data_IF_886544553658
#
_entry.id   IF_886544553658
#
_cell.length_a   1.000
_cell.length_b   1.000
_cell.length_c   1.000
_cell.angle_alpha   90.00
_cell.angle_beta   90.00
_cell.angle_gamma   90.00
#
_symmetry.space_group_name_H-M   'P 1'
#
loop_
_entity.id
_entity.type
_entity.pdbx_description
1 polymer ?
#
# COMPACT_ATOMS: atom_id res chain seq x y z
N UNK A 1 10.51 -12.22 12.23
CA UNK A 1 10.97 -13.08 11.54
C UNK A 1 11.38 -13.06 10.27
N UNK A 2 11.01 -12.48 9.29
CA UNK A 2 11.83 -12.24 8.13
C UNK A 2 12.95 -11.19 8.34
N UNK A 3 13.36 -10.23 9.19
CA UNK A 3 14.12 -9.26 9.19
C UNK A 3 15.66 -9.74 10.82
N UNK A 4 14.88 -11.11 11.27
CA UNK A 4 16.22 -11.71 11.87
C UNK A 4 16.37 -13.17 11.14
N UNK A 5 15.46 -13.94 10.93
CA UNK A 5 16.21 -15.22 10.81
C UNK A 5 16.32 -15.58 9.47
N UNK A 6 15.59 -14.66 8.51
CA UNK A 6 16.09 -14.87 7.24
C UNK A 6 17.50 -14.38 6.62
N UNK A 7 18.05 -13.13 7.51
CA UNK A 7 19.10 -12.90 7.26
C UNK A 7 20.00 -14.01 7.95
N UNK A 8 19.68 -14.34 8.84
CA UNK A 8 20.89 -15.11 9.46
C UNK A 8 20.97 -16.65 8.44
N UNK A 9 19.76 -17.04 8.34
CA UNK A 9 19.74 -18.20 7.26
C UNK A 9 20.28 -18.25 6.13
N UNK A 10 20.81 -17.07 5.36
CA UNK A 10 21.21 -16.71 4.60
C UNK A 10 22.60 -16.47 4.08
N UNK A 11 23.12 -15.71 5.45
CA UNK A 11 24.57 -15.41 6.27
C UNK A 11 25.20 -17.03 6.81
N UNK A 12 24.26 -18.14 6.79
CA UNK A 12 24.62 -19.51 7.53
C UNK A 12 25.01 -20.19 5.78
N UNK A 13 24.24 -20.03 5.08
CA UNK A 13 24.53 -20.44 3.51
C UNK A 13 25.66 -20.01 2.66
N UNK A 14 25.57 -18.45 3.05
CA UNK A 14 26.44 -17.66 2.12
C UNK A 14 27.10 -16.88 3.11
N UNK A 15 28.14 -16.99 3.85
CA UNK A 15 28.63 -16.12 4.87
C UNK A 15 29.79 -14.89 3.68
N UNK A 16 29.54 -14.77 2.47
CA UNK A 16 30.01 -13.68 1.70
C UNK A 16 28.77 -12.56 1.60
N UNK A 17 27.61 -12.78 2.21
CA UNK A 17 25.98 -12.28 1.41
C UNK A 17 26.46 -10.49 1.85
N UNK A 18 25.90 -9.78 1.30
CA UNK A 18 25.40 -8.44 1.96
C UNK A 18 23.99 -8.37 2.21
N UNK A 19 23.50 -8.27 3.22
CA UNK A 19 22.28 -8.07 3.69
C UNK A 19 22.23 -6.49 4.13
N UNK A 20 21.07 -6.31 3.59
CA UNK A 20 20.81 -4.66 3.55
C UNK A 20 19.47 -4.81 4.58
N UNK A 21 18.69 -3.96 5.88
CA UNK A 21 17.48 -4.55 6.16
C UNK A 21 17.53 -2.96 7.24
N UNK A 22 16.22 -2.58 6.38
CA UNK A 22 15.15 -0.93 6.82
C UNK A 22 14.48 -1.16 7.32
N UNK A 23 14.09 -0.21 8.07
CA UNK A 23 12.74 -0.20 8.91
C UNK A 23 12.11 1.44 9.33
N UNK A 24 10.85 2.00 9.41
CA UNK A 24 10.79 2.98 9.56
C UNK A 24 11.29 3.94 10.33
N UNK A 25 11.72 3.22 11.59
CA UNK A 25 12.73 4.13 12.72
C UNK A 25 14.09 2.91 13.30
N UNK A 26 15.34 3.91 13.18
CA UNK A 26 16.61 3.29 13.37
C UNK A 26 16.41 2.13 14.30
N UNK A 27 15.94 2.89 15.87
CA UNK A 27 16.00 1.55 17.41
C UNK A 27 15.19 0.19 16.60
N UNK A 28 14.21 0.59 16.13
CA UNK A 28 13.72 -0.83 15.61
C UNK A 28 14.48 -1.99 14.69
N UNK A 29 15.25 -0.95 13.39
CA UNK A 29 16.00 -1.62 12.83
C UNK A 29 17.52 -1.91 13.60
N UNK A 30 17.83 -1.47 14.75
CA UNK A 30 18.86 -2.10 15.68
C UNK A 30 18.26 -2.77 16.88
N UNK A 31 17.22 -3.10 16.91
CA UNK A 31 16.80 -4.36 17.54
C UNK A 31 16.47 -5.47 17.46
N UNK A 32 15.99 -5.44 15.76
CA UNK A 32 15.75 -6.51 14.97
C UNK A 32 17.39 -7.25 14.42
N UNK A 33 18.59 -6.41 14.38
CA UNK A 33 19.96 -6.23 14.45
C UNK A 33 20.50 -7.50 15.88
N UNK A 34 20.31 -6.47 16.60
CA UNK A 34 20.89 -7.68 17.91
C UNK A 34 20.03 -8.83 17.83
N UNK A 35 18.84 -9.07 17.18
CA UNK A 35 17.90 -10.53 18.25
C UNK A 35 18.45 -11.44 16.63
N UNK A 36 18.84 -11.20 15.39
CA UNK A 36 19.55 -11.61 14.52
C UNK A 36 20.92 -12.11 14.77
N UNK A 37 21.79 -11.28 15.49
CA UNK A 37 23.23 -11.63 16.08
C UNK A 37 23.19 -12.83 17.02
N UNK A 38 21.84 -12.81 17.84
CA UNK A 38 21.63 -13.63 18.94
C UNK A 38 21.89 -14.92 18.27
N UNK A 39 20.34 -15.02 17.17
CA UNK A 39 20.56 -16.20 16.39
C UNK A 39 21.49 -16.69 16.17
N UNK A 40 22.61 -16.27 15.70
CA UNK A 40 24.17 -16.69 14.76
C UNK A 40 24.64 -16.78 16.12
N UNK A 41 24.55 -16.41 17.17
CA UNK A 41 25.94 -16.42 18.11
C UNK A 41 25.04 -18.07 19.18
N UNK A 42 23.60 -18.55 18.34
CA UNK A 42 23.24 -19.60 19.18
C UNK A 42 23.66 -20.47 19.02
N UNK A 43 23.57 -21.78 20.04
CA UNK A 43 24.81 -23.28 19.92
C UNK A 43 24.06 -23.71 19.07
N UNK A 44 23.00 -23.59 18.37
CA UNK A 44 21.91 -24.36 17.41
C UNK A 44 22.29 -24.09 16.04
N UNK A 45 22.13 -22.65 16.25
CA UNK A 45 22.71 -21.80 14.51
C UNK A 45 24.36 -22.41 14.56
N UNK A 46 24.90 -22.45 15.24
CA UNK A 46 26.47 -22.73 15.29
C UNK A 46 26.71 -24.34 14.41
N UNK A 47 25.80 -25.27 15.52
CA UNK A 47 25.83 -26.55 15.08
C UNK A 47 25.60 -26.91 13.40
N UNK A 48 24.86 -25.88 12.59
CA UNK A 48 24.15 -26.16 11.23
C UNK A 48 24.78 -25.54 10.50
N UNK A 49 25.35 -24.08 10.58
CA UNK A 49 26.21 -23.24 9.81
C UNK A 49 27.47 -23.29 10.15
N UNK A 50 28.65 -23.35 9.40
CA UNK A 50 29.69 -22.66 9.32
C UNK A 50 30.10 -21.33 9.78
N UNK A 51 29.50 -20.47 9.11
CA UNK A 51 29.31 -19.18 9.23
C UNK A 51 29.71 -18.54 10.65
N UNK A 52 30.68 -17.25 10.74
CA UNK A 52 31.02 -17.19 12.22
C UNK A 52 30.97 -15.61 11.80
N UNK A 53 30.53 -14.82 12.88
CA UNK A 53 30.99 -13.79 13.22
C UNK A 53 32.17 -13.21 13.29
N UNK A 54 32.84 -12.05 12.88
CA UNK A 54 34.37 -11.49 13.00
C UNK A 54 34.18 -10.69 13.91
N UNK A 55 35.46 -11.09 15.44
CA UNK A 55 35.21 -10.36 16.93
C UNK A 55 35.55 -9.10 16.66
N UNK A 56 36.01 -8.30 15.50
CA UNK A 56 36.46 -6.94 15.42
C UNK A 56 35.30 -5.72 14.99
N UNK A 57 34.71 -6.40 13.98
CA UNK A 57 33.08 -5.74 14.23
C UNK A 57 32.03 -6.04 14.49
N UNK A 58 31.48 -5.77 15.32
CA UNK A 58 30.33 -6.21 15.93
C UNK A 58 29.36 -5.27 16.37
N UNK A 59 29.23 -4.06 15.78
CA UNK A 59 28.30 -2.59 15.90
C UNK A 59 27.24 -3.40 15.69
N UNK A 60 26.17 -2.71 16.75
CA UNK A 60 24.96 -3.24 16.48
C UNK A 60 23.82 -2.56 14.54
N UNK A 61 24.21 -1.59 14.89
CA UNK A 61 24.20 -0.98 13.44
C UNK A 61 24.84 -2.62 11.73
N UNK A 62 25.64 -2.67 12.27
CA UNK A 62 26.64 -3.58 11.16
C UNK A 62 27.49 -4.43 12.04
N UNK A 63 26.74 -5.89 11.75
CA UNK A 63 27.98 -6.68 11.95
C UNK A 63 28.48 -7.89 10.75
N UNK A 64 29.65 -8.52 10.61
CA UNK A 64 30.34 -8.63 9.40
C UNK A 64 30.36 -10.22 9.99
N UNK A 65 30.79 -11.28 9.04
CA UNK A 65 31.00 -12.65 9.01
C UNK A 65 32.84 -12.47 8.64
N UNK A 66 33.18 -13.80 9.31
CA UNK A 66 34.25 -13.79 8.78
C UNK A 66 34.75 -14.03 7.57
N UNK A 67 33.93 -14.18 6.49
CA UNK A 67 34.08 -13.73 5.12
C UNK A 67 33.83 -12.30 4.42
N UNK A 68 33.49 -11.63 5.44
CA UNK A 68 33.22 -10.19 4.97
C UNK A 68 32.00 -10.26 4.21
N UNK A 69 30.72 -10.92 4.70
CA UNK A 69 29.72 -10.49 4.04
C UNK A 69 29.07 -9.64 5.49
N UNK A 70 27.75 -9.34 5.57
CA UNK A 70 27.17 -8.47 6.39
C UNK A 70 26.00 -8.53 6.22
N UNK A 71 25.30 -8.23 7.14
CA UNK A 71 24.07 -7.19 7.93
C UNK A 71 24.21 -5.89 8.15
N UNK A 72 23.58 -5.02 7.78
CA UNK A 72 23.78 -3.74 7.95
C UNK A 72 22.34 -3.17 8.12
N UNK A 73 21.89 -2.57 9.23
CA UNK A 73 20.83 -1.96 9.42
C UNK A 73 20.54 -0.41 9.35
N UNK A 74 19.60 0.34 8.75
CA UNK A 74 19.33 1.68 9.02
C UNK A 74 17.93 1.60 8.87
N UNK A 75 17.55 2.74 8.97
CA UNK A 75 16.17 3.43 9.16
C UNK A 75 15.39 3.92 7.24
N UNK A 76 14.44 4.49 7.16
CA UNK A 76 14.09 5.51 6.36
C UNK A 76 14.72 6.99 6.56
N UNK A 77 15.15 7.36 5.41
CA UNK A 77 16.17 8.54 5.63
C UNK A 77 17.57 8.24 5.67
N UNK A 78 17.81 7.44 6.27
CA UNK A 78 19.23 6.63 6.73
C UNK A 78 20.49 7.22 5.53
N UNK A 79 21.69 7.38 6.08
CA UNK A 79 22.36 7.20 4.69
C UNK A 79 23.19 5.63 4.31
N UNK A 80 23.17 5.48 3.12
CA UNK A 80 23.52 4.27 2.68
C UNK A 80 24.82 4.43 1.47
N UNK A 81 25.37 5.57 1.04
CA UNK A 81 26.18 6.01 0.55
C UNK A 81 27.68 5.04 0.70
N UNK A 82 27.85 4.58 -0.45
CA UNK A 82 28.97 3.61 -0.43
C UNK A 82 28.60 1.89 0.06
N UNK A 83 27.69 1.70 0.36
CA UNK A 83 27.29 0.28 1.43
C UNK A 83 26.32 -0.42 -0.05
N UNK A 84 26.36 -1.50 -0.63
CA UNK A 84 25.54 -2.50 -1.26
C UNK A 84 25.46 -3.69 -0.60
N UNK A 85 23.89 -4.42 -1.53
CA UNK A 85 23.18 -5.56 -0.78
C UNK A 85 23.44 -5.97 -2.00
N UNK A 86 23.35 -7.51 -1.93
CA UNK A 86 22.90 -8.44 -2.29
C UNK A 86 21.10 -9.13 -2.09
N UNK A 87 20.98 -8.59 -0.90
CA UNK A 87 19.40 -8.50 -0.67
C UNK A 87 19.10 -7.62 0.25
N UNK A 88 17.91 -6.69 -0.10
CA UNK A 88 17.57 -5.99 0.56
C UNK A 88 16.02 -5.73 1.17
N UNK A 89 16.24 -6.13 2.73
CA UNK A 89 14.99 -6.15 3.34
C UNK A 89 14.66 -4.86 3.78
N UNK A 90 13.03 -4.57 3.42
CA UNK A 90 12.00 -3.21 3.98
C UNK A 90 10.93 -4.03 4.35
N UNK A 91 11.03 -3.57 6.25
CA UNK A 91 9.87 -4.15 7.19
C UNK A 91 9.28 -2.98 7.79
N UNK A 92 8.39 -2.35 7.63
CA UNK A 92 7.60 -1.76 7.86
C UNK A 92 8.60 -0.32 7.87
N UNK A 93 7.97 0.31 6.49
CA UNK A 93 9.15 1.37 6.32
C UNK A 93 8.07 2.74 6.77
N UNK A 94 6.86 2.82 6.92
CA UNK A 94 6.33 4.11 7.31
C UNK A 94 5.73 3.50 8.64
N UNK A 95 5.37 4.69 9.94
CA UNK A 95 4.24 4.48 10.45
C UNK A 95 2.63 4.71 9.94
N UNK A 96 1.81 4.12 10.91
CA UNK A 96 0.75 4.79 10.50
C UNK A 96 -0.16 6.08 10.18
N UNK A 97 0.53 6.41 11.32
CA UNK A 97 0.42 7.94 11.41
C UNK A 97 1.23 9.23 10.20
N UNK A 98 2.39 8.31 9.76
CA UNK A 98 3.24 8.88 8.67
C UNK A 98 2.94 8.65 7.16
N UNK A 99 1.82 7.88 7.45
CA UNK A 99 0.91 7.55 6.37
C UNK A 99 0.05 8.45 5.76
N UNK A 100 -0.59 9.15 6.67
CA UNK A 100 -1.43 9.92 6.46
C UNK A 100 -0.59 11.39 5.71
N UNK A 101 0.57 11.77 5.94
CA UNK A 101 1.22 12.72 5.23
C UNK A 101 1.99 12.87 4.15
N UNK A 102 1.42 13.39 2.93
CA UNK A 102 1.84 13.24 1.71
C UNK A 102 2.70 13.52 1.52
N UNK A 103 4.12 14.46 2.69
CA UNK A 103 5.31 14.78 2.37
C UNK A 103 5.79 13.49 3.14
N UNK A 104 5.57 12.71 4.05
CA UNK A 104 6.38 11.26 4.51
C UNK A 104 5.82 10.83 3.54
N UNK A 105 5.20 10.62 2.86
CA UNK A 105 5.16 9.34 2.04
C UNK A 105 5.91 9.68 0.79
N UNK A 106 5.83 10.39 -0.12
CA UNK A 106 6.86 11.03 -0.92
C UNK A 106 8.32 11.03 -0.40
N UNK A 107 8.68 11.35 1.23
CA UNK A 107 10.11 11.27 1.57
C UNK A 107 10.38 9.79 1.51
N UNK A 108 9.51 8.84 1.73
CA UNK A 108 10.29 7.36 1.93
C UNK A 108 10.07 6.54 0.42
N UNK A 109 8.92 6.98 -0.47
CA UNK A 109 9.43 6.40 -2.07
C UNK A 109 10.56 7.29 -2.38
N UNK A 110 10.51 8.59 -2.52
CA UNK A 110 12.07 9.12 -3.27
C UNK A 110 13.04 8.48 -2.23
N UNK A 111 13.27 8.39 -1.11
CA UNK A 111 14.11 7.71 -0.63
C UNK A 111 14.47 6.38 -1.10
N UNK A 112 13.42 5.72 -1.36
CA UNK A 112 13.84 4.41 -1.94
C UNK A 112 14.15 4.30 -3.72
N UNK A 113 13.27 5.39 -4.48
CA UNK A 113 13.72 5.47 -5.84
C UNK A 113 15.51 6.07 -5.46
N UNK A 114 15.97 6.75 -5.48
CA UNK A 114 17.15 7.54 -5.11
C UNK A 114 18.15 7.22 -4.47
N UNK A 115 18.05 6.79 -3.26
CA UNK A 115 18.97 6.01 -2.22
C UNK A 115 19.23 4.48 -2.70
N UNK A 116 17.64 4.30 -2.55
CA UNK A 116 18.15 2.32 -1.67
C UNK A 116 18.54 1.79 -3.00
N UNK A 117 17.22 1.88 -4.31
CA UNK A 117 17.02 0.88 -5.13
C UNK A 117 18.44 0.65 -5.88
N UNK A 118 19.31 2.19 -5.73
CA UNK A 118 20.76 1.60 -6.04
C UNK A 118 21.75 1.02 -5.81
N UNK A 119 21.24 0.73 -4.42
CA UNK A 119 22.12 0.07 -3.41
C UNK A 119 22.07 -1.14 -4.13
N UNK A 120 21.38 -1.97 -4.45
CA UNK A 120 20.77 -3.55 -5.10
C UNK A 120 22.01 -3.78 -6.22
N UNK A 121 23.21 -4.88 -5.58
CA UNK A 121 24.32 -4.79 -6.16
C UNK A 121 24.00 -5.53 -7.65
N UNK A 122 23.44 -6.41 -7.90
CA UNK A 122 23.24 -7.43 -8.89
C UNK A 122 21.62 -6.93 -9.10
N UNK A 123 20.87 -6.63 -9.98
CA UNK A 123 19.86 -6.08 -10.19
C UNK A 123 19.30 -7.32 -11.26
N UNK A 124 19.59 -8.25 -11.49
CA UNK A 124 19.04 -9.11 -12.00
C UNK A 124 19.11 -10.40 -11.02
N UNK A 125 19.89 -10.74 -9.97
CA UNK A 125 19.94 -11.91 -8.96
C UNK A 125 19.89 -11.39 -7.53
N UNK A 126 20.07 -10.36 -7.48
CA UNK A 126 20.16 -9.82 -6.38
C UNK A 126 18.19 -9.59 -6.18
N UNK A 127 17.82 -9.85 -4.37
CA UNK A 127 16.42 -9.03 -4.21
C UNK A 127 15.86 -8.25 -3.30
N UNK A 128 14.77 -7.26 -3.46
CA UNK A 128 14.60 -6.56 -2.66
C UNK A 128 12.96 -7.23 -2.18
N UNK A 129 12.92 -7.25 -0.75
CA UNK A 129 11.98 -7.11 -0.01
C UNK A 129 10.96 -6.66 0.47
N UNK A 130 9.90 -6.25 0.28
CA UNK A 130 9.07 -5.46 1.01
C UNK A 130 8.01 -5.95 2.24
N UNK A 131 8.26 -5.65 3.23
CA UNK A 131 6.97 -6.42 4.15
C UNK A 131 6.77 -5.32 5.15
N UNK A 132 5.38 -5.20 4.46
CA UNK A 132 4.38 -4.67 5.85
C UNK A 132 3.05 -4.42 5.38
N UNK A 133 2.13 -4.08 6.37
CA UNK A 133 0.84 -3.93 6.58
C UNK A 133 0.64 -2.30 5.38
N UNK A 134 -0.36 -2.55 4.33
CA UNK A 134 -1.10 -1.52 3.51
C UNK A 134 -1.45 -0.05 4.12
N UNK A 135 -0.88 1.30 4.02
CA UNK A 135 -1.16 1.96 4.77
C UNK A 135 -1.80 3.30 4.10
N UNK A 136 -1.76 3.02 2.96
CA UNK A 136 -2.27 4.56 2.10
C UNK A 136 -2.23 3.76 0.68
N UNK A 137 -2.78 3.93 -0.26
CA UNK A 137 -2.69 3.83 -1.91
C UNK A 137 -1.32 4.04 -2.69
N UNK A 138 -0.84 5.19 -1.87
CA UNK A 138 0.63 5.97 -2.69
C UNK A 138 1.87 5.63 -1.28
N UNK A 139 1.04 4.62 -0.20
CA UNK A 139 2.19 3.99 0.12
C UNK A 139 3.68 3.13 -0.46
N UNK A 140 4.69 2.97 0.32
CA UNK A 140 5.73 2.30 -0.74
C UNK A 140 5.44 0.94 -1.53
N UNK A 141 4.56 0.42 -0.87
CA UNK A 141 4.11 -0.18 -1.98
C UNK A 141 3.14 -0.48 -3.06
N UNK A 142 2.19 0.58 -3.05
CA UNK A 142 1.55 1.19 -4.19
C UNK A 142 2.42 1.91 -5.04
N UNK A 143 3.51 2.43 -4.88
CA UNK A 143 4.72 3.09 -5.10
C UNK A 143 5.60 2.27 -6.53
N UNK A 144 6.08 1.30 -5.53
CA UNK A 144 6.36 0.10 -6.46
C UNK A 144 5.81 -0.33 -7.56
N UNK A 145 4.85 -1.13 -7.20
CA UNK A 145 3.61 -1.73 -8.10
C UNK A 145 3.65 -0.62 -9.31
N UNK A 146 2.65 0.79 -8.78
CA UNK A 146 3.14 1.38 -10.11
C UNK A 146 3.91 1.43 -11.29
N UNK A 147 5.17 1.12 -10.94
CA UNK A 147 6.67 1.50 -11.54
C UNK A 147 6.91 -0.04 -12.42
N UNK A 148 6.80 -0.68 -12.25
CA UNK A 148 7.30 -2.59 -12.06
C UNK A 148 6.63 -3.34 -11.65
N UNK A 149 6.53 -4.42 -12.37
CA UNK A 149 5.91 -5.59 -12.01
C UNK A 149 6.76 -6.06 -10.42
N UNK A 150 5.86 -6.07 -9.22
CA UNK A 150 6.37 -6.74 -8.07
C UNK A 150 5.61 -8.75 -8.08
N UNK A 151 6.03 -9.79 -7.33
CA UNK A 151 5.70 -10.47 -6.26
C UNK A 151 4.74 -10.16 -5.57
N UNK A 152 3.64 -10.52 -5.35
CA UNK A 152 3.26 -9.82 -4.26
C UNK A 152 2.21 -10.98 -3.65
N UNK A 153 2.61 -11.23 -2.16
CA UNK A 153 1.66 -12.17 -1.42
C UNK A 153 0.99 -11.20 -0.44
N UNK A 154 -0.20 -11.38 -0.37
CA UNK A 154 -1.24 -10.77 0.32
C UNK A 154 -2.22 -11.73 1.26
N UNK A 155 -2.34 -11.16 2.81
CA UNK A 155 -3.02 -12.12 3.19
C UNK A 155 -4.03 -11.41 3.71
N UNK A 156 -5.12 -11.61 3.51
CA UNK A 156 -6.25 -10.32 4.18
C UNK A 156 -7.12 -10.99 5.57
N UNK A 157 -7.12 -10.18 6.62
CA UNK A 157 -7.30 -10.93 7.68
C UNK A 157 -8.55 -11.61 7.89
N UNK A 158 -9.72 -11.27 7.43
CA UNK A 158 -10.86 -11.95 6.77
C UNK A 158 -10.92 -12.31 5.04
N UNK A 159 -10.78 -13.39 4.77
CA UNK A 159 -10.83 -13.73 3.53
C UNK A 159 -11.96 -13.21 2.65
N UNK A 160 -11.72 -12.25 1.15
CA UNK A 160 -12.29 -11.66 0.59
C UNK A 160 -12.91 -13.13 -0.73
N UNK A 161 -12.43 -13.88 -0.73
CA UNK A 161 -12.92 -15.29 -1.79
C UNK A 161 -12.80 -16.02 -0.97
N UNK A 162 -12.88 -17.24 -2.19
CA UNK A 162 -12.74 -18.87 -1.17
C UNK A 162 -10.99 -18.69 -1.50
N UNK A 163 -9.66 -18.98 -0.89
CA UNK A 163 -8.92 -19.06 -1.38
C UNK A 163 -7.99 -20.39 -0.71
N UNK A 164 -6.64 -21.15 -2.01
CA UNK A 164 -6.66 -22.18 -1.89
C UNK A 164 -4.95 -21.82 -1.63
N UNK A 165 -3.98 -21.99 -0.41
CA UNK A 165 -2.82 -21.80 -0.17
C UNK A 165 -2.16 -22.60 -0.13
N UNK A 166 -1.42 -23.02 -1.28
CA UNK A 166 -0.27 -24.07 -0.73
C UNK A 166 0.81 -24.28 -0.85
N UNK A 167 1.37 -24.56 0.35
CA UNK A 167 2.89 -24.56 0.99
C UNK A 167 3.62 -25.55 1.11
N UNK A 168 4.54 -25.53 0.33
CA UNK A 168 5.82 -26.22 0.65
C UNK A 168 6.67 -26.28 1.83
N UNK A 169 6.88 -27.77 2.23
CA UNK A 169 7.34 -27.76 3.57
C UNK A 169 8.93 -28.20 3.40
N UNK A 170 9.99 -27.74 4.30
CA UNK A 170 11.14 -28.48 3.98
C UNK A 170 11.34 -30.11 4.59
N UNK A 171 10.32 -30.32 5.44
CA UNK A 171 9.91 -31.95 5.79
C UNK A 171 9.73 -32.95 3.77
N UNK A 172 9.76 -32.41 3.08
CA UNK A 172 8.61 -32.92 1.74
C UNK A 172 6.83 -32.93 2.09
N UNK A 173 6.92 -32.44 0.96
CA UNK A 173 5.08 -32.63 0.27
C UNK A 173 4.91 -31.12 0.29
N UNK A 174 3.57 -30.80 0.31
CA UNK A 174 2.97 -29.60 0.32
C UNK A 174 1.75 -29.47 1.42
N UNK A 175 1.52 -28.61 1.86
CA UNK A 175 0.38 -28.07 2.92
C UNK A 175 -0.62 -27.69 1.87
N UNK A 176 -1.69 -27.92 1.68
CA UNK A 176 -2.74 -27.06 1.57
C UNK A 176 -3.56 -26.25 2.52
N UNK A 177 -3.99 -25.12 2.67
CA UNK A 177 -4.56 -24.44 3.62
C UNK A 177 -5.83 -23.39 2.44
N UNK A 178 -7.10 -24.17 3.29
CA UNK A 178 -7.96 -23.24 2.19
C UNK A 178 -8.86 -22.96 3.33
N UNK A 179 -9.42 -21.58 3.04
CA UNK A 179 -9.79 -20.65 3.50
C UNK A 179 -10.94 -20.23 2.78
N UNK A 180 -12.42 -20.17 3.12
CA UNK A 180 -13.46 -19.89 2.70
C UNK A 180 -14.13 -17.90 2.87
N UNK A 181 -14.46 -17.71 2.14
CA UNK A 181 -14.86 -15.98 2.23
C UNK A 181 -15.47 -16.31 3.45
N UNK A 182 -15.31 -14.62 4.00
CA UNK A 182 -15.73 -14.45 5.40
C UNK A 182 -14.91 -15.35 6.27
N UNK A 183 -13.96 -16.17 6.05
CA UNK A 183 -13.21 -16.91 7.72
C UNK A 183 -11.86 -15.97 7.96
N UNK A 184 -11.17 -16.01 9.04
CA UNK A 184 -10.27 -14.83 9.82
C UNK A 184 -9.14 -16.15 9.11
N UNK A 185 -8.15 -15.25 9.25
CA UNK A 185 -6.77 -15.65 8.57
C UNK A 185 -6.21 -16.17 9.53
N UNK A 186 -6.48 -15.53 11.32
CA UNK A 186 -5.84 -16.86 12.48
C UNK A 186 -7.22 -16.71 13.47
N UNK A 187 -8.05 -17.55 13.26
CA UNK A 187 -8.97 -17.29 14.23
C UNK A 187 -8.30 -17.67 15.97
N UNK A 188 -7.34 -18.49 15.99
CA UNK A 188 -6.61 -18.46 17.36
C UNK A 188 -6.43 -17.23 18.21
N UNK A 189 -5.94 -15.84 17.25
CA UNK A 189 -5.87 -14.88 17.93
C UNK A 189 -6.41 -13.75 17.49
N UNK A 190 -6.93 -14.07 16.30
CA UNK A 190 -8.25 -12.68 16.21
C UNK A 190 -9.50 -13.16 15.62
N UNK A 191 -10.51 -13.73 16.44
CA UNK A 191 -11.51 -14.55 15.94
C UNK A 191 -12.25 -13.03 14.96
N UNK A 192 -13.27 -13.55 14.66
CA UNK A 192 -14.46 -12.55 13.60
C UNK A 192 -14.88 -11.89 14.61
N UNK A 193 -15.28 -11.65 16.02
CA UNK A 193 -15.85 -10.91 16.84
C UNK A 193 -14.66 -9.81 16.71
N UNK A 194 -13.34 -10.09 17.30
CA UNK A 194 -12.32 -9.66 17.31
C UNK A 194 -11.98 -8.58 16.27
N UNK A 195 -12.02 -9.07 15.38
CA UNK A 195 -11.67 -8.48 14.10
C UNK A 195 -13.12 -7.04 13.47
N UNK A 196 -14.26 -7.59 14.14
CA UNK A 196 -15.34 -6.75 13.58
C UNK A 196 -15.31 -5.49 14.79
N UNK A 197 -14.74 -5.89 16.30
CA UNK A 197 -14.49 -5.02 17.23
C UNK A 197 -13.29 -3.72 16.79
N UNK A 198 -11.95 -4.51 15.91
CA UNK A 198 -11.09 -3.38 15.86
C UNK A 198 -11.57 -2.95 14.57
N UNK A 199 -12.53 -3.24 13.70
CA UNK A 199 -13.22 -2.54 12.55
C UNK A 199 -13.52 -1.29 13.08
N UNK A 200 -14.52 -1.66 14.07
CA UNK A 200 -15.34 -0.29 14.53
C UNK A 200 -14.46 0.75 15.19
N UNK A 201 -13.53 0.32 15.97
CA UNK A 201 -12.22 0.93 16.70
C UNK A 201 -12.00 1.99 15.83
N UNK A 202 -11.01 1.28 14.62
CA UNK A 202 -9.91 2.20 14.02
C UNK A 202 -10.46 2.32 12.86
N UNK A 203 -11.91 2.13 12.76
CA UNK A 203 -12.74 2.46 11.14
C UNK A 203 -12.73 1.77 10.03
N UNK A 204 -13.51 2.17 9.33
CA UNK A 204 -13.31 1.05 8.16
C UNK A 204 -12.06 1.28 7.23
N UNK A 205 -11.71 2.94 6.84
CA UNK A 205 -10.77 3.22 6.26
C UNK A 205 -8.69 2.46 6.40
N UNK A 206 -8.93 2.81 8.14
CA UNK A 206 -7.94 1.80 8.26
C UNK A 206 -7.57 0.42 8.61
N UNK A 207 -8.75 -0.08 8.85
CA UNK A 207 -9.30 -1.64 8.94
C UNK A 207 -8.87 -2.15 7.09
N UNK A 208 -9.60 -1.46 6.06
CA UNK A 208 -9.21 -1.45 4.69
C UNK A 208 -8.08 -1.78 4.13
N UNK A 209 -6.70 -0.59 4.78
CA UNK A 209 -5.51 -0.98 4.42
C UNK A 209 -4.92 -1.80 4.89
N UNK A 210 -5.21 -1.75 6.56
CA UNK A 210 -4.19 -2.53 7.50
C UNK A 210 -4.34 -4.12 7.85
N UNK A 211 -5.43 -4.12 7.43
CA UNK A 211 -5.80 -5.68 7.73
C UNK A 211 -6.71 -6.60 6.48
N UNK A 212 -6.90 -6.05 5.43
CA UNK A 212 -7.37 -6.35 4.60
C UNK A 212 -6.40 -6.12 3.40
N UNK A 213 -5.63 -4.98 3.34
CA UNK A 213 -4.68 -4.81 2.65
C UNK A 213 -4.68 -4.35 1.09
N UNK A 214 -6.35 -3.58 1.38
CA UNK A 214 -6.93 -3.24 0.21
C UNK A 214 -7.02 -1.46 0.97
N UNK A 215 -6.19 -1.03 0.81
CA UNK A 215 -6.17 0.88 1.10
C UNK A 215 -6.81 1.65 0.14
N UNK A 216 -8.00 2.43 0.29
CA UNK A 216 -8.38 3.21 -0.44
C UNK A 216 -7.59 5.05 -0.60
N UNK A 217 -8.20 5.79 -1.54
CA UNK A 217 -8.52 7.23 -1.55
C UNK A 217 -9.28 7.59 -0.45
N UNK A 218 -8.29 8.14 0.98
CA UNK A 218 -8.91 9.31 1.76
C UNK A 218 -10.25 9.61 1.04
N UNK A 219 -10.49 10.16 0.38
CA UNK A 219 -11.74 10.70 -0.53
C UNK A 219 -12.80 9.64 -0.37
N UNK A 220 -12.56 7.95 -0.78
CA UNK A 220 -13.08 7.24 -1.06
C UNK A 220 -13.72 6.68 0.00
N UNK A 221 -13.48 6.84 1.02
CA UNK A 221 -14.95 6.30 2.46
C UNK A 221 -15.43 7.27 3.14
N UNK A 222 -15.10 8.43 2.37
CA UNK A 222 -16.50 9.34 2.76
C UNK A 222 -17.94 9.10 2.32
N UNK A 223 -18.23 8.84 1.22
CA UNK A 223 -19.23 8.33 0.60
C UNK A 223 -20.33 6.78 0.88
N UNK A 224 -20.78 6.30 1.43
CA UNK A 224 -21.18 4.83 1.57
C UNK A 224 -21.88 4.59 0.34
N UNK A 225 -21.83 3.32 -0.15
CA UNK A 225 -22.28 3.29 -1.43
C UNK A 225 -24.20 3.16 -1.22
N UNK A 226 -24.11 2.42 0.04
CA UNK A 226 -25.62 2.13 0.45
C UNK A 226 -26.15 4.20 0.48
N UNK A 227 -25.73 4.86 0.54
CA UNK A 227 -26.08 6.41 0.55
C UNK A 227 -26.96 7.00 -0.68
N UNK A 228 -26.36 6.05 -1.87
CA UNK A 228 -26.40 6.04 -3.10
C UNK A 228 -27.77 5.74 -3.34
N UNK A 229 -28.72 6.07 -3.43
CA UNK A 229 -30.22 5.02 -3.78
C UNK A 229 -30.14 6.02 -5.41
N UNK A 230 -30.56 4.20 -5.89
CA UNK A 230 -31.07 4.39 -7.40
C UNK A 230 -32.44 4.75 -7.44
N UNK A 231 -33.09 5.42 -8.31
CA UNK A 231 -34.37 5.65 -8.45
C UNK A 231 -34.95 4.87 -9.88
N UNK A 232 -36.18 4.77 -10.23
CA UNK A 232 -36.70 4.34 -11.51
C UNK A 232 -37.47 5.84 -12.04
N UNK A 233 -37.64 5.48 -13.43
CA UNK A 233 -38.10 7.13 -13.83
C UNK A 233 -39.71 7.51 -13.33
N UNK A 234 -40.43 6.24 -12.90
CA UNK A 234 -41.70 6.40 -12.51
C UNK A 234 -41.28 6.99 -10.51
N UNK A 235 -40.41 7.06 -9.98
CA UNK A 235 -39.88 7.43 -8.80
C UNK A 235 -39.86 8.43 -9.19
N UNK A 236 -39.03 9.34 -9.75
CA UNK A 236 -38.70 10.52 -10.35
C UNK A 236 -40.15 11.77 -9.84
N UNK A 237 -39.80 12.68 -9.63
CA UNK A 237 -40.63 13.68 -9.03
C UNK A 237 -40.85 14.80 -10.65
N UNK A 238 -42.31 14.81 -10.58
CA UNK A 238 -42.79 15.46 -11.61
C UNK A 238 -42.27 16.98 -11.94
N UNK A 239 -41.99 17.76 -10.65
CA UNK A 239 -41.31 18.79 -10.29
C UNK A 239 -39.88 18.95 -9.25
N UNK A 240 -39.01 19.77 -9.60
CA UNK A 240 -38.04 20.38 -8.79
C UNK A 240 -38.19 20.97 -8.61
N UNK A 241 -37.95 21.73 -7.02
CA UNK A 241 -38.04 23.20 -6.49
C UNK A 241 -36.73 23.52 -6.85
N UNK A 242 -35.37 23.06 -7.60
CA UNK A 242 -34.53 23.69 -8.27
C UNK A 242 -33.66 22.60 -9.17
N UNK A 243 -33.33 22.97 -10.21
CA UNK A 243 -31.83 22.37 -11.36
C UNK A 243 -30.99 22.81 -11.32
N UNK A 244 -29.95 22.31 -10.39
CA UNK A 244 -28.72 22.65 -10.34
C UNK A 244 -27.70 21.95 -11.15
N UNK A 245 -26.76 22.94 -11.90
CA UNK A 245 -25.59 22.06 -12.46
C UNK A 245 -24.42 22.46 -12.07
N UNK A 246 -23.48 21.20 -11.86
CA UNK A 246 -22.35 21.09 -11.02
C UNK A 246 -21.29 21.38 -12.35
N UNK A 247 -20.22 21.90 -12.59
CA UNK A 247 -19.28 22.02 -13.90
C UNK A 247 -18.10 21.70 -13.44
N UNK A 248 -17.30 20.31 -13.49
CA UNK A 248 -16.20 20.26 -13.43
C UNK A 248 -14.78 20.24 -14.94
N UNK A 249 -13.86 21.32 -14.88
CA UNK A 249 -13.90 21.55 -16.22
C UNK A 249 -12.09 21.19 -16.12
N UNK A 250 -11.95 21.07 -17.96
CA UNK A 250 -10.43 20.89 -17.71
C UNK A 250 -10.04 21.56 -19.28
N UNK A 251 -9.06 22.77 -19.04
CA UNK A 251 -9.10 23.77 -20.68
C UNK A 251 -8.01 23.34 -21.07
N UNK A 252 -7.82 22.07 -21.68
CA UNK A 252 -6.64 21.69 -22.74
C UNK A 252 -7.11 20.29 -23.64
N UNK A 253 -7.37 20.63 -24.79
CA UNK A 253 -7.57 19.44 -25.47
C UNK A 253 -6.33 18.48 -26.35
N UNK A 254 -5.85 17.56 -25.60
CA UNK A 254 -4.93 17.00 -26.16
C UNK A 254 -5.59 15.23 -26.22
N UNK A 255 -5.15 14.17 -27.26
CA UNK A 255 -6.02 13.11 -26.68
C UNK A 255 -5.38 12.37 -24.91
N UNK A 256 -4.35 13.14 -24.58
CA UNK A 256 -4.25 12.89 -23.10
C UNK A 256 -4.88 13.76 -22.28
N UNK A 257 -5.58 14.59 -22.38
CA UNK A 257 -6.99 15.43 -21.93
C UNK A 257 -7.16 15.21 -21.13
N UNK A 258 -7.79 15.27 -19.85
CA UNK A 258 -9.10 15.23 -18.88
C UNK A 258 -10.17 15.98 -19.78
N UNK A 259 -11.30 15.00 -19.23
CA UNK A 259 -13.00 15.24 -19.15
C UNK A 259 -13.09 16.37 -18.80
N UNK A 260 -13.89 17.23 -19.14
CA UNK A 260 -14.82 17.98 -18.81
C UNK A 260 -16.07 17.32 -18.64
N UNK A 261 -16.82 17.40 -17.37
CA UNK A 261 -17.95 17.14 -16.95
C UNK A 261 -19.15 17.95 -16.45
N UNK A 262 -20.52 17.51 -16.83
CA UNK A 262 -20.99 17.99 -15.97
C UNK A 262 -22.18 17.18 -14.98
N UNK A 263 -22.62 17.41 -13.75
CA UNK A 263 -23.89 17.10 -13.34
C UNK A 263 -24.77 17.72 -12.93
N UNK A 264 -26.18 17.19 -13.62
CA UNK A 264 -27.13 17.87 -13.17
C UNK A 264 -28.13 17.35 -12.41
N UNK A 265 -28.41 17.64 -11.13
CA UNK A 265 -29.11 17.74 -10.26
C UNK A 265 -30.43 18.41 -9.94
N UNK A 266 -31.83 17.99 -9.65
CA UNK A 266 -32.97 18.05 -9.43
C UNK A 266 -33.11 18.14 -8.22
N UNK A 267 -33.51 19.26 -6.94
CA UNK A 267 -33.67 19.32 -5.79
C UNK A 267 -35.07 19.30 -5.36
N UNK A 268 -35.58 18.07 -4.42
CA UNK A 268 -37.01 18.30 -3.88
C UNK A 268 -37.07 17.68 -2.52
N UNK A 269 -37.32 19.34 -1.93
CA UNK A 269 -36.84 19.79 -0.59
C UNK A 269 -35.61 18.69 0.05
N UNK A 270 -35.62 18.08 0.79
CA UNK A 270 -34.30 17.27 1.13
C UNK A 270 -33.72 17.05 0.31
N UNK A 271 -33.94 16.03 -0.82
CA UNK A 271 -33.43 15.02 -1.38
C UNK A 271 -33.16 15.65 -2.69
N UNK A 272 -31.87 14.93 -3.12
CA UNK A 272 -31.14 15.48 -4.63
C UNK A 272 -31.01 14.10 -5.76
N UNK A 273 -31.83 14.99 -6.76
CA UNK A 273 -31.61 13.38 -7.38
C UNK A 273 -30.84 13.85 -8.98
N UNK A 274 -30.02 12.82 -9.36
CA UNK A 274 -29.11 13.39 -10.21
C UNK A 274 -29.88 12.59 -11.65
N UNK A 275 -30.10 13.88 -12.72
CA UNK A 275 -31.24 13.56 -13.96
C UNK A 275 -30.32 13.65 -14.86
N UNK A 276 -28.57 13.81 -14.75
CA UNK A 276 -28.12 13.75 -16.21
C UNK A 276 -26.36 14.10 -15.89
N UNK A 277 -25.65 12.99 -16.77
CA UNK A 277 -23.99 13.32 -16.62
C UNK A 277 -24.03 13.64 -18.23
N UNK A 278 -23.04 14.39 -18.60
CA UNK A 278 -22.67 14.93 -19.31
C UNK A 278 -20.95 14.83 -19.33
N UNK A 279 -20.54 14.04 -20.03
CA UNK A 279 -19.02 13.61 -20.30
C UNK A 279 -18.67 14.06 -21.62
N UNK A 280 -17.39 14.58 -21.73
CA UNK A 280 -16.72 15.02 -23.18
C UNK A 280 -15.54 15.77 -23.14
N UNK A 281 -14.89 15.74 -23.59
CA UNK A 281 -13.35 16.30 -23.78
C UNK A 281 -13.76 17.85 -24.62
N UNK A 282 -13.65 18.87 -24.31
CA UNK A 282 -14.23 19.87 -24.90
C UNK A 282 -12.95 20.87 -24.97
N UNK A 283 -12.36 21.89 -25.64
CA UNK A 283 -11.55 23.03 -26.06
C UNK A 283 -12.62 23.88 -25.55
N UNK A 284 -11.85 25.19 -25.27
CA UNK A 284 -12.38 25.94 -24.19
C UNK A 284 -13.68 26.60 -25.19
N UNK A 285 -13.81 26.78 -26.28
CA UNK A 285 -15.10 27.57 -26.68
C UNK A 285 -15.90 26.69 -27.57
N UNK A 286 -15.59 25.15 -27.02
CA UNK A 286 -16.72 24.43 -27.38
C UNK A 286 -17.35 23.71 -26.16
N UNK A 287 -16.53 24.22 -24.74
CA UNK A 287 -17.09 24.12 -22.92
C UNK A 287 -18.35 24.83 -23.28
N UNK A 288 -17.79 26.28 -23.46
CA UNK A 288 -18.63 27.87 -23.58
C UNK A 288 -20.01 26.86 -24.14
N UNK A 289 -19.92 26.44 -24.98
CA UNK A 289 -21.52 26.36 -25.88
C UNK A 289 -22.06 24.90 -25.28
N UNK A 290 -21.15 24.10 -24.74
CA UNK A 290 -21.79 22.76 -24.43
C UNK A 290 -22.60 23.15 -22.99
N UNK A 291 -21.97 24.08 -22.16
CA UNK A 291 -22.33 24.67 -20.77
C UNK A 291 -23.64 25.40 -20.82
N UNK A 292 -23.85 26.34 -22.11
CA UNK A 292 -25.08 27.18 -22.58
C UNK A 292 -26.42 25.71 -23.10
N UNK A 293 -25.56 24.81 -23.74
CA UNK A 293 -26.73 24.08 -24.66
C UNK A 293 -27.23 23.28 -22.99
N UNK A 294 -26.60 22.57 -22.20
CA UNK A 294 -26.96 22.19 -21.32
C UNK A 294 -27.78 22.88 -19.65
N UNK A 295 -27.33 24.09 -20.36
CA UNK A 295 -28.39 24.91 -19.15
C UNK A 295 -29.74 25.22 -20.07
N UNK A 296 -30.10 25.33 -20.97
CA UNK A 296 -31.31 25.07 -21.76
C UNK A 296 -31.98 23.81 -21.91
N UNK A 297 -31.20 22.67 -21.52
CA UNK A 297 -31.70 21.42 -22.43
C UNK A 297 -32.61 20.90 -20.87
N UNK A 298 -32.08 21.39 -19.71
CA UNK A 298 -32.79 21.53 -17.99
C UNK A 298 -32.93 22.66 -17.59
N UNK A 299 -33.72 23.78 -18.31
CA UNK A 299 -33.20 25.10 -17.49
C UNK A 299 -33.04 25.01 -16.39
N UNK A 300 -31.77 25.00 -16.17
CA UNK A 300 -30.67 25.09 -15.13
C UNK A 300 -30.79 26.08 -14.40
N UNK A 301 -31.61 26.36 -13.24
CA UNK A 301 -31.43 27.38 -12.24
C UNK A 301 -30.41 28.13 -11.73
N UNK A 302 -29.47 27.30 -11.43
CA UNK A 302 -27.95 27.37 -11.20
C UNK A 302 -26.98 26.50 -12.09
N UNK A 303 -25.89 27.30 -12.47
CA UNK A 303 -24.98 26.92 -12.93
C UNK A 303 -23.67 27.02 -12.27
N UNK A 304 -23.02 26.19 -11.71
CA UNK A 304 -21.75 26.27 -10.68
C UNK A 304 -20.71 25.55 -11.27
N UNK A 305 -19.64 26.41 -12.14
CA UNK A 305 -18.15 25.93 -12.62
C UNK A 305 -17.09 26.21 -12.00
N UNK A 306 -16.58 25.25 -11.54
CA UNK A 306 -15.03 24.97 -10.78
C UNK A 306 -13.65 25.56 -11.84
#
# INVERSE_FOLDING_TARGET
>A
MASIAFPAWCLGHDPTAQILCVSYAQELADKLARDCRSVMLSPYYQQIFPTRLAPYRQAVQEFITTRQGYRLSTSIGGVLTGRGADIIIIDDPLKPEEALSDAQRRGANEWYDHTLYSRLNDKRRGAIIIIMQRLHEDDLVGHVLAQEPWDVLSFPAIAETDEVHRIETIWGGARSVTRRRGEPLHPDREPLETLDRIRRTIGEYNFAGQYQQSPAPLGGGLVKAEWLKRYRENERPQSFDRIVQSWDTANKATELSDFSVCTTWGVKGKNLFLLAVFRRRLEYPALKRAVREQQGLFDANVVLIE
#
